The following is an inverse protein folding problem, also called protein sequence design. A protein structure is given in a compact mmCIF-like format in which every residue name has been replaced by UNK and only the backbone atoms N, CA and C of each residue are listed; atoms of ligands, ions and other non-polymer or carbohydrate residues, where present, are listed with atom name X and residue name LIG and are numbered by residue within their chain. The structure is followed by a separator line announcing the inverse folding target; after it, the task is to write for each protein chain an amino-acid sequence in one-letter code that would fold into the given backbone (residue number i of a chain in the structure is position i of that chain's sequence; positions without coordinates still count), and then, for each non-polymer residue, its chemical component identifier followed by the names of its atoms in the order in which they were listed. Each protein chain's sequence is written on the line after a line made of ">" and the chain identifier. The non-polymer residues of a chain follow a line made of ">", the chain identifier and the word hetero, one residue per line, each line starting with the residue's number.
data_IF_809379668485
#
_entry.id   IF_809379668485
#
_cell.length_a   1.000
_cell.length_b   1.000
_cell.length_c   1.000
_cell.angle_alpha   90.00
_cell.angle_beta   90.00
_cell.angle_gamma   90.00
#
_symmetry.space_group_name_H-M   'P 1'
#
loop_
_entity.id
_entity.type
_entity.pdbx_description
1 polymer ?
#
# COMPACT_ATOMS: atom_id res chain seq x y z
N UNK A 1 8.21 20.89 -10.61
CA UNK A 1 6.46 20.59 -10.72
C UNK A 1 6.97 19.24 -10.99
N UNK A 2 6.31 18.17 -10.18
CA UNK A 2 6.72 16.78 -10.12
C UNK A 2 5.47 16.66 -10.75
N UNK A 3 6.18 15.78 -11.62
CA UNK A 3 5.41 14.80 -13.06
C UNK A 3 5.32 13.41 -12.56
N UNK A 4 3.60 12.91 -12.33
CA UNK A 4 2.89 11.79 -12.18
C UNK A 4 3.69 10.95 -13.09
N UNK A 5 4.35 9.40 -12.76
CA UNK A 5 4.93 8.76 -13.88
C UNK A 5 3.25 7.24 -13.38
N UNK A 6 2.61 7.14 -14.63
CA UNK A 6 1.67 6.53 -14.72
C UNK A 6 1.84 5.09 -15.94
N UNK A 7 1.48 4.11 -15.40
CA UNK A 7 1.61 2.55 -16.61
C UNK A 7 1.35 1.83 -15.92
N UNK A 8 1.39 0.41 -16.27
CA UNK A 8 1.06 -0.66 -16.39
C UNK A 8 2.43 -1.70 -16.03
N UNK A 9 2.33 -2.23 -14.85
CA UNK A 9 3.27 -3.63 -14.78
C UNK A 9 2.88 -4.62 -15.55
N UNK A 10 3.39 -5.09 -16.42
CA UNK A 10 2.94 -5.99 -17.14
C UNK A 10 3.49 -7.27 -16.33
N UNK A 11 2.41 -8.20 -16.80
CA UNK A 11 2.87 -9.88 -16.26
C UNK A 11 3.68 -9.92 -14.90
N UNK A 12 3.01 -9.81 -13.91
CA UNK A 12 3.73 -9.64 -12.64
C UNK A 12 3.42 -11.14 -12.30
N UNK A 13 4.79 -11.46 -11.76
CA UNK A 13 4.98 -13.13 -11.27
C UNK A 13 4.31 -13.54 -10.36
N UNK A 14 4.08 -12.91 -8.76
CA UNK A 14 3.49 -12.88 -8.13
C UNK A 14 2.13 -12.26 -7.40
N UNK A 15 1.79 -11.39 -8.91
CA UNK A 15 0.19 -11.08 -8.50
C UNK A 15 -0.71 -11.75 -9.44
N UNK A 16 -2.54 -12.07 -9.00
CA UNK A 16 -3.07 -12.75 -9.56
C UNK A 16 -3.51 -12.14 -10.72
N UNK A 17 -3.05 -10.66 -10.99
CA UNK A 17 -3.51 -10.37 -11.92
C UNK A 17 -2.63 -10.50 -13.32
N UNK A 18 -2.83 -10.01 -14.50
CA UNK A 18 -2.45 -10.31 -15.60
C UNK A 18 -1.26 -8.61 -15.73
N UNK A 19 -1.83 -8.16 -14.89
CA UNK A 19 -0.89 -6.64 -15.20
C UNK A 19 -1.22 -6.04 -13.58
N UNK A 20 -0.75 -4.75 -13.33
CA UNK A 20 -1.04 -3.99 -12.28
C UNK A 20 -0.48 -2.43 -12.38
N UNK A 21 -1.47 -1.76 -12.31
CA UNK A 21 -1.72 -0.48 -12.52
C UNK A 21 -0.84 0.50 -11.67
N UNK A 22 -0.04 1.19 -11.59
CA UNK A 22 0.89 2.40 -10.84
C UNK A 22 0.31 3.59 -11.22
N UNK A 23 0.44 4.54 -10.19
CA UNK A 23 0.24 6.32 -10.40
C UNK A 23 1.02 7.00 -9.78
N UNK A 24 2.38 6.38 -9.73
CA UNK A 24 3.67 6.83 -9.23
C UNK A 24 4.91 5.98 -9.51
N UNK A 25 5.82 6.84 -9.24
CA UNK A 25 7.69 5.88 -9.61
C UNK A 25 7.43 5.36 -8.75
N UNK A 26 6.47 5.80 -6.96
CA UNK A 26 7.07 4.93 -5.88
C UNK A 26 6.33 4.17 -5.64
N UNK A 27 5.09 3.39 -6.03
CA UNK A 27 4.32 2.64 -6.41
C UNK A 27 4.87 1.89 -7.70
N UNK A 28 5.74 2.13 -8.16
CA UNK A 28 6.55 1.11 -9.37
C UNK A 28 7.73 0.53 -8.91
N UNK A 29 8.47 1.64 -7.75
CA UNK A 29 9.48 0.71 -6.92
C UNK A 29 9.17 -0.03 -6.44
N UNK A 30 8.21 0.17 -5.70
CA UNK A 30 7.14 -0.83 -4.52
C UNK A 30 7.05 -1.99 -5.47
N UNK A 31 6.42 -2.22 -6.21
CA UNK A 31 6.40 -3.47 -6.99
C UNK A 31 7.19 -4.02 -7.28
N UNK A 32 8.42 -3.37 -7.98
CA UNK A 32 9.42 -4.19 -8.59
C UNK A 32 10.17 -4.60 -7.15
N UNK A 33 9.94 -4.35 -5.87
CA UNK A 33 10.75 -4.74 -4.92
C UNK A 33 9.89 -6.20 -3.74
N UNK A 34 8.57 -6.14 -4.15
CA UNK A 34 7.84 -6.93 -3.98
C UNK A 34 8.16 -8.13 -4.66
N UNK A 35 8.21 -8.44 -6.45
CA UNK A 35 8.41 -9.23 -7.20
C UNK A 35 9.97 -9.61 -6.79
N UNK A 36 10.60 -8.99 -6.38
CA UNK A 36 12.08 -9.48 -5.53
C UNK A 36 12.28 -10.27 -4.39
N UNK A 37 11.31 -9.97 -3.62
CA UNK A 37 11.74 -10.29 -1.99
C UNK A 37 11.18 -11.97 -2.41
N UNK A 38 12.14 -12.46 -1.70
CA UNK A 38 11.66 -14.01 -1.88
C UNK A 38 11.22 -14.33 -1.09
N UNK A 39 10.46 -13.58 0.51
CA UNK A 39 9.26 -14.11 1.19
C UNK A 39 8.23 -13.58 0.72
N UNK A 40 8.15 -12.94 -0.44
CA UNK A 40 6.66 -12.32 -0.42
C UNK A 40 6.13 -13.65 -1.89
N UNK A 41 4.94 -13.67 -1.60
CA UNK A 41 4.31 -14.86 -2.52
C UNK A 41 3.22 -14.42 -3.31
N UNK A 42 2.66 -13.42 -2.74
CA UNK A 42 1.74 -12.48 -3.46
C UNK A 42 1.57 -11.10 -3.29
N UNK A 43 1.27 -10.30 -4.14
CA UNK A 43 0.74 -8.94 -3.78
C UNK A 43 -0.32 -8.51 -5.08
N UNK A 44 -1.03 -7.36 -4.42
CA UNK A 44 -1.67 -6.94 -5.39
C UNK A 44 -2.30 -5.07 -5.12
N UNK A 45 -2.46 -4.71 -6.30
CA UNK A 45 -3.02 -3.23 -5.73
C UNK A 45 -4.92 -3.72 -6.03
N UNK A 46 -5.29 -4.35 -6.45
CA UNK A 46 -6.68 -4.27 -6.82
C UNK A 46 -7.12 -5.50 -5.60
N UNK A 47 -6.86 -5.20 -4.41
CA UNK A 47 -7.37 -6.23 -3.30
C UNK A 47 -8.74 -6.16 -2.89
N UNK A 48 -9.62 -4.42 -3.49
CA UNK A 48 -10.92 -4.80 -2.54
C UNK A 48 -10.73 -3.79 -1.21
N UNK A 49 -10.21 -3.78 -0.90
CA UNK A 49 -9.92 -2.85 0.63
C UNK A 49 -10.02 -1.54 0.71
N UNK A 50 -11.20 -1.31 1.43
CA UNK A 50 -11.38 0.45 1.41
C UNK A 50 -11.09 0.19 3.10
N UNK A 51 -10.78 1.50 3.83
CA UNK A 51 -10.25 1.72 5.02
C UNK A 51 -11.03 3.21 5.49
N UNK A 52 -11.27 2.55 6.71
CA UNK A 52 -12.24 4.06 7.13
C UNK A 52 -11.46 4.80 7.94
N UNK A 53 -11.51 5.82 7.98
CA UNK A 53 -10.42 6.96 8.81
C UNK A 53 -11.23 8.29 8.61
N UNK A 54 -10.75 9.09 10.26
CA UNK A 54 -11.29 10.75 10.40
C UNK A 54 -10.35 11.38 10.10
N UNK A 55 -11.09 12.30 8.78
CA UNK A 55 -9.72 13.62 8.90
C UNK A 55 -9.41 14.44 9.80
N UNK A 56 -8.85 15.70 9.79
CA UNK A 56 -8.38 16.53 10.91
C UNK A 56 -9.61 17.43 11.04
N UNK A 57 -10.56 17.29 10.01
CA UNK A 57 -11.89 18.10 9.93
C UNK A 57 -12.76 17.49 10.48
N UNK A 58 -12.51 16.14 11.14
CA UNK A 58 -13.58 15.19 11.83
C UNK A 58 -15.08 14.77 10.57
N UNK A 59 -14.27 14.84 9.43
CA UNK A 59 -15.26 14.16 8.17
C UNK A 59 -14.58 12.90 8.36
N UNK A 60 -15.67 11.75 8.20
CA UNK A 60 -16.03 10.50 7.74
C UNK A 60 -14.69 10.35 6.63
N UNK A 61 -14.04 9.60 6.26
CA UNK A 61 -13.55 9.08 5.01
C UNK A 61 -13.04 7.86 4.83
N UNK A 62 -12.54 7.29 3.30
CA UNK A 62 -12.04 6.01 3.28
C UNK A 62 -11.37 6.34 2.33
N UNK A 63 -10.09 5.07 2.47
CA UNK A 63 -8.87 5.64 1.59
C UNK A 63 -8.87 3.51 1.30
N UNK A 64 -7.76 3.67 -0.30
CA UNK A 64 -7.53 2.19 -0.68
C UNK A 64 -5.96 2.19 -0.40
N UNK A 65 -5.92 1.44 0.57
CA UNK A 65 -4.60 1.49 0.39
C UNK A 65 -3.64 1.12 -0.57
N UNK A 66 -2.28 1.17 -0.91
CA UNK A 66 -1.63 1.03 -2.14
C UNK A 66 -1.42 -0.79 -2.44
N UNK A 67 -1.24 -1.73 -0.91
CA UNK A 67 -0.90 -3.16 -1.61
C UNK A 67 -1.43 -3.84 -0.74
N UNK A 68 -1.98 -5.06 -1.05
CA UNK A 68 -1.95 -6.12 -0.17
C UNK A 68 -1.17 -7.10 -0.34
N UNK A 69 -0.23 -7.09 0.73
CA UNK A 69 1.07 -8.28 0.46
C UNK A 69 0.94 -9.62 1.29
N UNK A 70 1.09 -10.94 0.72
CA UNK A 70 1.11 -12.41 1.48
C UNK A 70 2.78 -12.57 1.65
N UNK A 71 3.22 -12.71 2.34
CA UNK A 71 4.48 -13.68 2.54
C UNK A 71 4.09 -15.00 2.87
N UNK A 72 5.26 -15.62 2.61
CA UNK A 72 5.43 -17.34 2.60
C UNK A 72 5.15 -17.93 4.10
N UNK A 73 5.41 -17.05 5.45
CA UNK A 73 4.79 -17.24 6.51
C UNK A 73 3.55 -16.94 6.61
N UNK A 74 2.65 -16.98 5.96
CA UNK A 74 1.39 -16.51 6.16
C UNK A 74 0.84 -15.12 6.34
N UNK A 75 1.53 -14.62 6.57
CA UNK A 75 0.93 -12.82 7.33
C UNK A 75 0.82 -12.35 6.22
N UNK A 76 -0.46 -11.41 6.07
CA UNK A 76 -1.24 -10.24 5.33
C UNK A 76 -0.74 -9.27 5.64
N UNK A 77 0.12 -8.47 4.85
CA UNK A 77 0.68 -7.00 5.33
C UNK A 77 -0.36 -5.93 4.72
N UNK A 78 -0.81 -4.58 4.60
CA UNK A 78 -1.08 -3.65 3.96
C UNK A 78 0.32 -2.85 3.70
N UNK A 79 0.32 -2.78 2.89
CA UNK A 79 1.60 -2.03 2.61
C UNK A 79 1.52 -0.43 2.37
N UNK A 80 1.52 0.71 2.50
CA UNK A 80 1.45 1.90 1.47
C UNK A 80 2.76 2.88 1.68
N UNK A 81 2.90 3.33 0.53
CA UNK A 81 4.16 3.72 0.20
C UNK A 81 3.86 5.14 0.15
N UNK A 82 4.88 6.04 0.93
CA UNK A 82 4.96 7.48 0.97
C UNK A 82 6.51 8.14 0.66
N UNK A 83 6.41 8.88 0.49
CA UNK A 83 7.65 9.80 -0.07
C UNK A 83 8.19 10.01 2.22
N UNK A 84 8.62 10.28 2.00
CA UNK A 84 9.88 10.29 3.09
C UNK A 84 9.39 11.68 3.55
N UNK A 85 9.14 12.90 2.62
CA UNK A 85 8.96 13.99 3.37
C UNK A 85 7.12 14.17 3.56
N UNK A 86 6.88 14.05 3.29
CA UNK A 86 5.44 13.34 3.40
C UNK A 86 4.55 12.48 4.77
N UNK A 87 5.66 11.70 5.31
CA UNK A 87 5.66 10.56 6.31
C UNK A 87 4.49 11.58 7.69
N UNK A 88 5.16 12.64 8.01
CA UNK A 88 4.88 13.41 9.12
C UNK A 88 3.92 14.08 9.27
N UNK A 89 2.93 14.14 7.98
CA UNK A 89 1.59 15.10 7.67
C UNK A 89 0.67 14.11 8.89
N UNK A 90 -0.14 15.32 9.26
CA UNK A 90 -1.42 14.92 10.00
C UNK A 90 -2.18 14.06 9.56
N UNK A 91 -2.54 14.16 8.36
CA UNK A 91 -3.82 13.28 7.81
C UNK A 91 -3.17 11.81 7.29
N UNK A 92 -1.90 12.10 6.76
CA UNK A 92 -1.01 10.20 6.46
C UNK A 92 -1.14 9.49 8.12
N UNK A 93 -0.74 10.20 9.07
CA UNK A 93 -0.66 9.66 10.56
C UNK A 93 -1.94 9.18 11.16
N UNK A 94 -3.34 9.86 10.58
CA UNK A 94 -4.30 9.36 11.16
C UNK A 94 -4.62 8.44 10.44
N UNK A 95 -4.67 8.26 9.21
CA UNK A 95 -4.22 7.32 8.21
C UNK A 95 -4.08 5.76 8.85
N UNK A 96 -2.27 6.29 9.18
CA UNK A 96 -2.24 4.99 9.63
C UNK A 96 -2.42 4.63 10.68
N UNK A 97 -2.63 5.06 11.62
CA UNK A 97 -3.48 4.86 12.88
C UNK A 97 -4.92 3.86 12.68
N UNK A 98 -5.87 4.28 11.84
CA UNK A 98 -6.87 3.94 11.42
C UNK A 98 -6.49 2.68 10.72
N UNK A 99 -5.88 2.49 10.16
CA UNK A 99 -4.92 1.01 9.37
C UNK A 99 -4.87 0.54 10.15
N UNK A 100 -3.94 0.76 11.08
CA UNK A 100 -3.15 -0.27 12.19
C UNK A 100 -4.78 -0.86 12.98
N UNK A 101 -5.36 0.20 13.32
CA UNK A 101 -6.33 -0.76 14.00
C UNK A 101 -7.63 -1.63 13.20
N UNK A 102 -7.72 -1.45 11.81
CA UNK A 102 -8.17 -1.86 10.97
C UNK A 102 -7.57 -3.58 10.60
N UNK A 103 -6.54 -3.56 10.40
CA UNK A 103 -5.45 -4.79 10.06
C UNK A 103 -5.60 -5.45 11.70
N UNK A 104 -5.49 -4.99 12.58
CA UNK A 104 -5.21 -5.54 14.00
C UNK A 104 -6.53 -6.42 13.98
N UNK A 105 -7.98 -5.90 13.90
CA UNK A 105 -8.82 -6.71 14.06
C UNK A 105 -8.89 -8.03 13.36
N UNK A 106 -8.37 -8.21 12.50
CA UNK A 106 -8.40 -8.80 10.89
C UNK A 106 -7.00 -9.63 11.67
N UNK A 107 -6.35 -9.40 12.11
CA UNK A 107 -5.08 -10.33 12.22
C UNK A 107 -4.30 -10.05 11.13
N UNK A 108 -4.23 -9.16 10.78
CA UNK A 108 -3.07 -7.92 9.71
C UNK A 108 -2.24 -7.50 10.29
N UNK A 109 -1.35 -7.39 9.58
CA UNK A 109 0.14 -6.25 9.67
C UNK A 109 -0.22 -4.80 9.10
N UNK A 110 -0.07 -3.44 8.82
CA UNK A 110 0.49 -2.30 8.20
C UNK A 110 1.28 -2.10 8.63
N UNK A 111 2.27 -1.31 7.68
CA UNK A 111 3.20 -0.84 7.27
C UNK A 111 3.39 -0.03 6.37
N UNK A 112 3.68 1.44 7.28
CA UNK A 112 3.91 2.63 6.32
C UNK A 112 5.33 2.61 5.49
N UNK A 113 5.91 2.25 4.36
CA UNK A 113 7.23 2.04 3.43
C UNK A 113 6.94 3.34 3.30
N UNK A 114 8.80 4.20 3.04
CA UNK A 114 9.28 4.75 2.69
C UNK A 114 10.45 4.45 1.35
N UNK A 115 10.34 4.78 0.62
CA UNK A 115 11.46 4.21 -0.81
C UNK A 115 11.79 6.03 -0.93
N UNK A 116 13.13 6.04 -0.94
CA UNK A 116 13.77 7.07 -1.82
C UNK A 116 14.43 7.49 -3.52
#
# INVERSE_FOLDING_TARGET
>A
MAISIHGEFKNPKKSPWNFERYQSDLERRMMDRLERDPHVINWMKRHGITIPWIDGQKHQRRYIPDFLVEYEDGRKVIVEVKDPSRVDSNDVQRKRKAAEIWCKQRGMEYVLATIK
#
